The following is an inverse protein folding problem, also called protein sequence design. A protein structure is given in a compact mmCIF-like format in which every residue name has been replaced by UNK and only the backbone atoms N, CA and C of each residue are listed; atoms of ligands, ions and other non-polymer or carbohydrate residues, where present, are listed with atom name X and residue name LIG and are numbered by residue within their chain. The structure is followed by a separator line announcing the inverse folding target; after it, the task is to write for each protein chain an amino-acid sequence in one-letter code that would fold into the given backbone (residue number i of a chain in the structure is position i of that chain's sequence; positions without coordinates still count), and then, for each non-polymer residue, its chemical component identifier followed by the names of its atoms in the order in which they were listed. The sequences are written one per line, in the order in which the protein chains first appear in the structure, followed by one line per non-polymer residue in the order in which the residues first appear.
data_IF_760591601311
#
_entry.id   IF_760591601311
#
_cell.length_a   1.000
_cell.length_b   1.000
_cell.length_c   1.000
_cell.angle_alpha   90.00
_cell.angle_beta   90.00
_cell.angle_gamma   90.00
#
_symmetry.space_group_name_H-M   'P 1'
#
loop_
_entity.id
_entity.type
_entity.pdbx_description
1 polymer ?
#
# COMPACT_ATOMS: atom_id res chain seq x y z
N UNK A 1 4.04 -16.66 -15.90
CA UNK A 1 3.35 -15.54 -15.83
C UNK A 1 2.42 -14.55 -17.17
N UNK A 2 1.47 -14.35 -16.57
CA UNK A 2 1.13 -13.59 -17.97
C UNK A 2 0.95 -11.96 -18.05
N UNK A 3 2.27 -12.16 -19.47
CA UNK A 3 2.58 -10.95 -19.83
C UNK A 3 3.24 -9.81 -19.21
N UNK A 4 4.29 -9.48 -19.22
CA UNK A 4 5.02 -8.23 -18.68
C UNK A 4 4.52 -6.84 -18.89
N UNK A 5 3.39 -6.41 -20.37
CA UNK A 5 2.95 -5.49 -19.88
C UNK A 5 0.53 -5.02 -19.90
N UNK A 6 0.96 -6.59 -19.15
CA UNK A 6 -0.61 -6.64 -18.82
C UNK A 6 -0.70 -5.89 -17.08
N UNK A 7 -1.93 -5.19 -17.50
CA UNK A 7 -2.51 -3.89 -16.53
C UNK A 7 -2.62 -5.03 -14.94
N UNK A 8 -1.79 -4.08 -13.72
CA UNK A 8 -1.65 -5.23 -12.76
C UNK A 8 -2.66 -3.71 -12.18
N UNK A 9 -3.54 -4.32 -10.54
CA UNK A 9 -3.87 -3.68 -10.11
C UNK A 9 -3.08 -3.60 -9.03
N UNK A 10 -2.81 -2.10 -8.20
CA UNK A 10 -2.10 -1.70 -7.41
C UNK A 10 -2.92 -2.10 -5.97
N UNK A 11 -2.42 -2.37 -4.67
CA UNK A 11 -3.11 -3.06 -3.89
C UNK A 11 -3.84 -1.75 -3.25
N UNK A 12 -3.31 -0.49 -3.15
CA UNK A 12 -4.59 0.40 -2.92
C UNK A 12 -5.71 0.38 -3.75
N UNK A 13 -5.78 0.00 -4.95
CA UNK A 13 -6.68 -0.02 -5.71
C UNK A 13 -8.11 -1.45 -5.52
N UNK A 14 -7.08 -2.15 -4.95
CA UNK A 14 -7.97 -3.60 -4.72
C UNK A 14 -8.29 -3.08 -3.09
N UNK A 15 -7.68 -2.14 -2.16
CA UNK A 15 -8.30 -1.97 -1.00
C UNK A 15 -9.59 -1.09 -0.70
N UNK A 16 -9.57 0.00 -1.73
CA UNK A 16 -10.71 1.18 -2.29
C UNK A 16 -11.88 0.41 -3.05
N UNK A 17 -11.56 -0.82 -3.71
CA UNK A 17 -13.11 -1.74 -4.45
C UNK A 17 -13.24 -2.54 -3.18
N UNK A 18 -13.08 -3.15 -2.42
CA UNK A 18 -13.29 -4.10 -1.58
C UNK A 18 -13.65 -2.92 -0.35
N UNK A 19 -13.45 -1.96 0.00
CA UNK A 19 -14.28 -0.71 0.68
C UNK A 19 -15.75 -0.46 0.80
N UNK A 20 -15.82 -0.20 -0.83
CA UNK A 20 -17.16 0.07 -1.15
C UNK A 20 -18.24 -1.15 -0.84
N UNK A 21 -17.56 -2.40 -0.50
CA UNK A 21 -18.52 -3.48 -0.60
C UNK A 21 -18.16 -4.16 0.56
N UNK A 22 -17.47 -3.71 1.83
CA UNK A 22 -16.88 -4.06 3.32
C UNK A 22 -17.72 -3.96 4.08
N UNK A 23 -18.72 -4.89 5.18
CA UNK A 23 -19.09 -4.06 6.24
C UNK A 23 -18.31 -5.49 7.54
N UNK A 24 -18.76 -4.50 8.65
CA UNK A 24 -18.43 -5.55 9.73
C UNK A 24 -16.96 -5.11 9.88
N UNK A 25 -16.63 -6.44 10.10
CA UNK A 25 -15.40 -6.76 10.65
C UNK A 25 -14.58 -6.85 9.60
N UNK A 26 -14.56 -7.00 8.00
CA UNK A 26 -14.25 -7.19 6.65
C UNK A 26 -13.63 -5.48 6.88
N UNK A 27 -14.63 -4.47 7.09
CA UNK A 27 -13.79 -2.97 6.74
C UNK A 27 -13.06 -2.88 7.54
N UNK A 28 -13.09 -3.31 8.74
CA UNK A 28 -12.26 -2.76 9.92
C UNK A 28 -10.93 -3.43 9.52
N UNK A 29 -10.60 -4.74 9.37
CA UNK A 29 -9.14 -5.33 8.80
C UNK A 29 -8.92 -4.45 7.28
N UNK A 30 -9.52 -4.14 6.60
CA UNK A 30 -8.89 -3.47 5.33
C UNK A 30 -8.67 -1.94 5.50
N UNK A 31 -9.41 -1.40 6.85
CA UNK A 31 -9.00 -0.06 7.30
C UNK A 31 -7.33 -0.07 7.91
N UNK A 32 -7.30 -0.91 8.25
CA UNK A 32 -5.58 -1.68 9.53
C UNK A 32 -4.79 -1.84 8.01
N UNK A 33 -5.06 -2.23 7.16
CA UNK A 33 -4.47 -2.85 6.56
C UNK A 33 -3.92 -1.57 5.68
N UNK A 34 -5.11 -0.71 5.64
CA UNK A 34 -4.51 0.66 4.16
C UNK A 34 -3.76 1.43 5.39
N UNK A 35 -3.75 1.78 6.64
CA UNK A 35 -3.01 2.31 8.10
C UNK A 35 -1.80 1.98 7.43
N UNK A 36 -1.19 0.30 7.46
CA UNK A 36 -0.13 -0.68 7.98
C UNK A 36 0.38 -0.09 6.39
N UNK A 37 0.19 -0.20 5.29
CA UNK A 37 0.36 0.57 4.04
C UNK A 37 1.07 1.89 3.96
N UNK A 38 0.07 2.38 5.11
CA UNK A 38 0.58 4.20 4.74
C UNK A 38 1.75 4.20 5.72
N UNK A 39 2.16 3.37 6.74
CA UNK A 39 3.33 3.21 7.53
C UNK A 39 4.34 3.01 7.10
N UNK A 40 3.95 1.87 6.27
CA UNK A 40 5.34 0.98 4.78
C UNK A 40 5.39 2.20 4.32
N UNK A 41 4.84 2.97 3.38
CA UNK A 41 5.00 3.90 2.45
C UNK A 41 5.96 4.77 2.78
N UNK A 42 5.66 5.43 4.58
CA UNK A 42 6.01 6.81 5.52
C UNK A 42 7.91 6.25 5.56
N UNK A 43 7.54 4.57 6.21
CA UNK A 43 9.21 3.82 6.42
C UNK A 43 9.88 4.09 5.55
N UNK A 44 9.41 3.70 4.14
CA UNK A 44 10.28 3.60 2.65
C UNK A 44 11.07 4.88 2.62
N UNK A 45 9.74 6.13 2.34
CA UNK A 45 10.11 7.40 2.27
C UNK A 45 10.92 7.77 3.25
N UNK A 46 11.24 7.90 4.35
CA UNK A 46 12.03 8.01 5.72
C UNK A 46 13.11 7.50 5.27
N UNK A 47 13.52 5.81 5.20
CA UNK A 47 14.59 5.04 4.55
C UNK A 47 14.99 5.74 3.56
N UNK A 48 14.53 6.36 2.27
CA UNK A 48 15.00 6.93 1.85
C UNK A 48 15.99 8.17 1.56
N UNK A 49 14.88 9.44 2.53
CA UNK A 49 15.71 10.06 2.91
C UNK A 49 16.69 10.30 3.54
N UNK A 50 17.21 9.15 4.49
CA UNK A 50 18.74 8.77 5.34
C UNK A 50 19.49 8.37 4.68
N UNK A 51 18.75 7.51 3.52
CA UNK A 51 20.03 6.98 2.18
C UNK A 51 20.67 8.26 1.79
N UNK A 52 19.97 8.98 0.80
CA UNK A 52 20.15 10.70 0.29
C UNK A 52 20.90 11.10 1.09
N UNK A 53 21.03 11.61 2.43
CA UNK A 53 21.39 11.87 3.55
C UNK A 53 22.69 11.49 3.78
N UNK A 54 23.53 10.46 3.41
CA UNK A 54 24.96 9.83 3.35
C UNK A 54 25.35 10.19 2.22
N UNK A 55 25.43 11.34 1.55
CA UNK A 55 26.33 11.06 0.37
C UNK A 55 27.83 11.47 0.69
N UNK A 56 28.93 10.65 1.62
CA UNK A 56 30.13 10.70 1.83
C UNK A 56 30.36 9.96 0.87
#
# INVERSE_FOLDING_TARGET
PSDVFAPVRVLTANIALEMAYATGLHRASLFASGLLLCLLVLALAWVAQLAMRDPA
#
